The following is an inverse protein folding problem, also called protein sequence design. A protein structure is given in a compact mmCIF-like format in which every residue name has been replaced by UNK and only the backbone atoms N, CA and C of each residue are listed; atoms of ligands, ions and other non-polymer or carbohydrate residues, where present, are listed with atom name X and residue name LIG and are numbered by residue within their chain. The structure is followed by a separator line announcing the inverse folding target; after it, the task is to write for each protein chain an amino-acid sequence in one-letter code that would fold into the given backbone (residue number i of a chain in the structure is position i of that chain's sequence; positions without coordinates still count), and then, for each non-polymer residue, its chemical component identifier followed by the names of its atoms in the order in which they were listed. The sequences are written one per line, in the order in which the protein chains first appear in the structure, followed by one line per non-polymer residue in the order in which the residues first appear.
data_IF_892235504771
#
_entry.id   IF_892235504771
#
_cell.length_a   1.000
_cell.length_b   1.000
_cell.length_c   1.000
_cell.angle_alpha   90.00
_cell.angle_beta   90.00
_cell.angle_gamma   90.00
#
_symmetry.space_group_name_H-M   'P 1'
#
loop_
_entity.id
_entity.type
_entity.pdbx_description
1 polymer ?
#
# COMPACT_ATOMS: atom_id res chain seq x y z
N UNK A 1 -47.19 -27.44 -51.57
CA UNK A 1 -48.14 -26.69 -53.02
C UNK A 1 -47.48 -25.60 -52.61
N UNK A 2 -46.75 -24.88 -54.12
CA UNK A 2 -46.26 -23.42 -54.21
C UNK A 2 -45.14 -23.02 -53.86
N UNK A 3 -43.91 -22.82 -54.61
CA UNK A 3 -43.03 -22.54 -55.70
C UNK A 3 -42.89 -21.83 -55.42
N UNK A 4 -41.23 -22.17 -55.46
CA UNK A 4 -40.08 -21.06 -56.47
C UNK A 4 -40.48 -19.62 -56.82
N UNK A 5 -39.66 -18.86 -56.76
CA UNK A 5 -39.09 -17.85 -58.16
C UNK A 5 -37.57 -16.97 -57.41
N UNK A 6 -36.83 -17.34 -57.77
CA UNK A 6 -35.58 -17.11 -58.49
C UNK A 6 -35.45 -15.68 -59.10
N UNK A 7 -34.71 -14.55 -58.47
CA UNK A 7 -34.35 -13.62 -59.62
C UNK A 7 -32.85 -13.06 -59.26
N UNK A 8 -32.22 -13.83 -60.29
CA UNK A 8 -30.71 -13.31 -60.81
C UNK A 8 -30.98 -11.68 -61.55
N UNK A 9 -30.19 -10.91 -61.24
CA UNK A 9 -30.21 -9.95 -61.93
C UNK A 9 -28.58 -9.35 -61.97
N UNK A 10 -27.73 -8.72 -62.85
CA UNK A 10 -26.30 -8.41 -62.96
C UNK A 10 -26.73 -7.25 -62.53
N UNK A 11 -25.61 -6.87 -61.98
CA UNK A 11 -25.42 -5.32 -62.00
C UNK A 11 -23.61 -4.60 -61.57
N UNK A 12 -23.01 -5.37 -62.99
CA UNK A 12 -21.48 -4.25 -62.89
C UNK A 12 -21.44 -3.12 -62.92
N UNK A 13 -21.25 -2.21 -61.84
CA UNK A 13 -21.34 -1.15 -61.50
C UNK A 13 -19.49 -0.61 -60.75
N UNK A 14 -18.14 -0.63 -62.12
CA UNK A 14 -16.84 -0.22 -61.46
C UNK A 14 -17.18 1.39 -61.20
N UNK A 15 -16.71 1.93 -59.70
CA UNK A 15 -16.50 2.94 -59.48
C UNK A 15 -14.74 2.80 -58.48
N UNK A 16 -14.18 3.69 -58.86
CA UNK A 16 -12.89 3.64 -58.53
C UNK A 16 -12.84 3.87 -57.43
N UNK A 17 -11.98 3.49 -56.66
CA UNK A 17 -11.40 3.78 -56.03
C UNK A 17 -10.59 5.20 -55.71
N UNK A 18 -10.09 5.85 -54.06
CA UNK A 18 -9.51 6.74 -54.20
C UNK A 18 -8.30 5.79 -53.20
N UNK A 19 -7.33 5.41 -54.31
CA UNK A 19 -5.93 5.42 -53.87
C UNK A 19 -5.80 6.58 -53.62
N UNK A 20 -4.82 7.60 -52.69
CA UNK A 20 -3.68 8.67 -52.62
C UNK A 20 -4.02 9.82 -51.60
N UNK A 21 -4.37 9.09 -50.32
CA UNK A 21 -4.42 9.95 -49.02
C UNK A 21 -3.54 9.44 -47.83
N UNK A 22 -3.40 8.06 -47.93
CA UNK A 22 -2.67 7.72 -46.71
C UNK A 22 -1.16 7.67 -46.60
N UNK A 23 -0.79 8.27 -48.17
CA UNK A 23 0.87 8.15 -47.90
C UNK A 23 1.54 9.45 -47.12
N UNK A 24 0.45 10.74 -46.87
CA UNK A 24 1.16 11.63 -46.26
C UNK A 24 1.07 11.92 -44.13
N UNK A 25 -0.02 10.75 -44.16
CA UNK A 25 -0.23 11.19 -42.62
C UNK A 25 0.76 10.42 -42.01
N UNK A 26 1.13 9.49 -42.77
CA UNK A 26 2.34 8.56 -41.96
C UNK A 26 4.09 9.03 -41.77
N UNK A 27 4.23 9.90 -42.36
CA UNK A 27 5.78 10.59 -42.96
C UNK A 27 5.77 11.57 -41.53
N UNK A 28 4.80 12.19 -40.99
CA UNK A 28 4.45 13.66 -40.03
C UNK A 28 4.67 12.63 -38.71
N UNK A 29 4.18 11.14 -38.09
CA UNK A 29 4.74 10.77 -37.01
C UNK A 29 6.13 10.02 -36.70
N UNK A 30 6.75 10.05 -37.83
CA UNK A 30 8.43 8.72 -38.11
C UNK A 30 9.60 10.44 -37.46
N UNK A 31 9.31 11.48 -37.52
CA UNK A 31 9.96 12.76 -37.53
C UNK A 31 10.27 13.38 -35.59
N UNK A 32 9.15 12.40 -34.86
CA UNK A 32 9.24 12.99 -33.53
C UNK A 32 9.97 12.09 -32.89
N UNK A 33 11.46 12.42 -32.69
CA UNK A 33 12.84 11.66 -32.23
C UNK A 33 12.16 12.23 -30.32
N UNK A 34 11.68 11.23 -29.92
CA UNK A 34 11.54 11.60 -27.80
C UNK A 34 12.70 12.40 -27.70
N UNK A 35 12.34 13.54 -27.17
CA UNK A 35 13.80 14.18 -26.27
C UNK A 35 14.78 13.57 -25.60
N UNK A 36 16.08 13.59 -25.19
CA UNK A 36 16.87 12.85 -24.53
C UNK A 36 16.61 12.38 -23.71
N UNK A 37 16.00 11.46 -22.81
CA UNK A 37 16.16 11.00 -21.52
C UNK A 37 17.37 11.62 -21.04
N UNK A 38 17.32 12.70 -20.68
CA UNK A 38 18.27 13.42 -19.66
C UNK A 38 19.05 12.44 -18.75
N UNK A 39 20.02 11.77 -18.76
CA UNK A 39 20.59 10.66 -18.57
C UNK A 39 21.31 11.02 -16.89
N UNK A 40 21.10 12.52 -16.58
CA UNK A 40 21.15 12.98 -15.40
C UNK A 40 20.35 13.10 -14.22
N UNK A 41 20.67 11.76 -14.00
CA UNK A 41 20.14 11.15 -12.84
C UNK A 41 20.41 12.40 -11.50
N UNK A 42 19.63 13.11 -11.48
CA UNK A 42 19.86 14.05 -9.98
C UNK A 42 19.78 13.26 -8.65
N UNK A 43 20.68 13.73 -7.95
CA UNK A 43 20.67 13.27 -6.45
C UNK A 43 19.53 12.65 -5.88
N UNK A 44 19.37 11.51 -5.67
CA UNK A 44 18.10 11.11 -4.87
C UNK A 44 18.24 12.08 -3.57
N UNK A 45 17.27 12.84 -3.10
CA UNK A 45 17.47 13.17 -1.94
C UNK A 45 17.30 12.47 -0.39
N UNK A 46 17.99 12.97 0.22
CA UNK A 46 17.97 12.39 1.52
C UNK A 46 16.66 11.37 2.05
N UNK A 47 15.30 12.08 2.16
CA UNK A 47 14.33 12.21 2.66
C UNK A 47 13.46 10.54 1.90
N UNK A 48 14.08 10.37 0.81
CA UNK A 48 12.91 9.62 -0.32
C UNK A 48 14.23 8.49 -0.23
N UNK A 49 15.89 8.20 0.57
CA UNK A 49 16.23 6.83 0.79
C UNK A 49 15.29 6.20 1.98
N UNK A 50 14.42 7.08 2.59
CA UNK A 50 14.02 6.24 3.67
C UNK A 50 12.35 5.49 3.56
N UNK A 51 12.06 6.34 2.46
CA UNK A 51 11.07 5.34 1.90
C UNK A 51 11.47 3.87 0.46
N UNK A 52 12.92 4.64 -0.31
CA UNK A 52 13.51 3.38 -0.79
C UNK A 52 13.59 1.85 -0.15
N UNK A 53 14.37 2.89 0.79
CA UNK A 53 14.56 1.38 1.88
C UNK A 53 13.46 0.68 2.38
N UNK A 54 12.54 1.25 2.46
CA UNK A 54 11.13 0.66 3.17
C UNK A 54 11.27 0.91 4.44
N UNK A 55 11.90 1.31 4.91
CA UNK A 55 12.21 1.63 6.81
C UNK A 55 10.70 2.71 7.25
N UNK A 56 9.86 2.88 6.31
CA UNK A 56 8.57 3.51 6.75
C UNK A 56 7.62 2.69 7.51
N UNK A 57 7.46 1.46 6.69
CA UNK A 57 6.40 0.38 7.71
C UNK A 57 7.04 0.15 8.81
N UNK A 58 8.21 -0.56 8.55
CA UNK A 58 8.73 -0.58 10.48
C UNK A 58 8.73 0.19 11.48
N UNK A 59 9.11 1.52 10.81
CA UNK A 59 8.96 2.48 12.40
C UNK A 59 7.49 3.12 12.55
N UNK A 60 6.48 2.19 11.60
CA UNK A 60 5.03 2.65 11.99
C UNK A 60 4.66 1.44 12.77
N UNK A 61 5.13 0.54 12.60
CA UNK A 61 4.65 -0.94 13.42
C UNK A 61 5.46 -0.77 14.78
N UNK A 62 6.73 -0.43 14.90
CA UNK A 62 7.03 0.08 16.02
C UNK A 62 6.58 0.86 16.63
N UNK A 63 6.31 1.77 16.50
CA UNK A 63 5.64 3.20 17.30
C UNK A 63 4.90 2.86 18.03
N UNK A 64 3.20 1.91 17.07
CA UNK A 64 2.25 1.45 17.60
C UNK A 64 2.20 -0.03 18.48
N UNK A 65 2.70 -0.64 18.12
CA UNK A 65 2.97 -1.76 18.80
C UNK A 65 3.59 -1.14 20.14
N UNK A 66 4.51 -0.56 20.49
CA UNK A 66 4.61 0.27 21.87
C UNK A 66 3.77 0.79 22.55
N UNK A 67 3.03 1.96 21.45
CA UNK A 67 1.97 2.71 22.12
C UNK A 67 0.51 1.37 22.61
N UNK A 68 0.55 0.65 21.92
CA UNK A 68 0.03 -0.71 22.70
C UNK A 68 0.13 -1.17 23.61
N UNK A 69 1.57 -1.78 23.58
CA UNK A 69 2.10 -2.09 24.48
C UNK A 69 2.08 -1.15 26.03
N UNK A 70 2.04 0.39 25.89
CA UNK A 70 2.00 1.11 27.24
C UNK A 70 0.47 0.80 27.47
N UNK A 71 -0.22 1.17 26.67
CA UNK A 71 -2.22 1.23 26.90
C UNK A 71 -2.16 0.08 27.54
N UNK A 72 -1.70 -1.09 27.42
CA UNK A 72 -2.21 -2.06 27.68
C UNK A 72 -1.52 -2.45 29.45
N UNK A 73 -0.66 -1.74 29.71
CA UNK A 73 0.51 -1.20 30.92
C UNK A 73 0.99 -2.63 30.51
N UNK A 74 1.94 -3.07 29.51
CA UNK A 74 2.49 -4.59 29.00
C UNK A 74 3.86 -4.06 28.75
N UNK A 75 4.87 -4.36 29.59
CA UNK A 75 6.63 -4.48 29.26
C UNK A 75 6.66 -5.29 27.99
N UNK A 76 6.69 -4.90 26.87
CA UNK A 76 7.00 -5.62 25.83
C UNK A 76 8.68 -5.70 25.16
N UNK A 77 9.51 -6.67 25.78
CA UNK A 77 11.01 -7.18 24.98
C UNK A 77 11.17 -5.94 24.14
N UNK A 78 12.52 -5.21 23.72
CA UNK A 78 13.40 -4.48 22.95
C UNK A 78 13.21 -5.53 21.40
N UNK A 79 13.27 -6.88 21.74
CA UNK A 79 13.65 -7.43 20.96
C UNK A 79 12.88 -8.23 19.72
N UNK A 80 11.07 -8.12 20.57
CA UNK A 80 10.17 -8.36 20.13
C UNK A 80 9.37 -7.47 19.01
N UNK A 81 9.94 -6.02 19.80
CA UNK A 81 9.63 -4.50 19.05
C UNK A 81 10.50 -4.83 17.69
N UNK A 82 11.85 -5.43 17.66
CA UNK A 82 13.36 -5.49 16.48
C UNK A 82 12.82 -6.39 15.49
N UNK A 83 11.95 -7.97 16.17
CA UNK A 83 11.49 -8.79 15.30
C UNK A 83 10.26 -8.09 14.24
N UNK A 84 9.38 -7.98 15.15
CA UNK A 84 8.22 -6.90 14.41
C UNK A 84 8.66 -6.08 13.65
N UNK A 85 9.88 -5.69 13.55
CA UNK A 85 10.04 -4.24 12.48
C UNK A 85 10.65 -5.03 11.43
N UNK A 86 11.98 -6.53 11.47
CA UNK A 86 12.36 -6.96 10.72
C UNK A 86 11.78 -7.54 9.94
N UNK A 87 10.44 -8.67 10.66
CA UNK A 87 9.43 -9.05 9.64
C UNK A 87 8.83 -7.93 8.61
N UNK A 88 8.17 -6.94 9.04
CA UNK A 88 7.61 -5.90 8.27
C UNK A 88 8.52 -5.56 7.17
N UNK A 89 9.59 -5.20 7.45
CA UNK A 89 10.73 -4.79 6.40
C UNK A 89 10.92 -5.65 5.69
N UNK A 90 11.63 -7.30 5.83
CA UNK A 90 11.48 -8.61 5.01
C UNK A 90 10.32 -8.51 4.17
N UNK A 91 8.90 -8.20 4.42
CA UNK A 91 7.69 -8.56 3.41
C UNK A 91 7.43 -7.31 2.80
N UNK A 92 7.79 -5.94 3.20
CA UNK A 92 8.22 -4.73 2.11
C UNK A 92 9.19 -4.79 0.99
N UNK A 93 10.04 -5.62 1.50
CA UNK A 93 11.14 -6.09 0.48
C UNK A 93 10.96 -7.25 -0.29
N UNK A 94 10.40 -7.86 -0.10
CA UNK A 94 9.78 -8.87 -0.68
C UNK A 94 8.73 -8.55 -1.61
N UNK A 95 7.40 -7.89 -1.25
CA UNK A 95 6.76 -7.48 -2.07
C UNK A 95 7.42 -6.64 -3.20
N UNK A 96 8.20 -5.47 -2.88
CA UNK A 96 8.87 -5.05 -3.94
C UNK A 96 10.14 -5.65 -5.54
N UNK A 97 10.13 -6.25 -4.78
CA UNK A 97 11.26 -7.42 -5.61
C UNK A 97 10.25 -8.13 -6.42
N UNK A 98 8.97 -8.59 -5.99
CA UNK A 98 8.04 -9.51 -6.78
C UNK A 98 7.43 -8.80 -7.57
N UNK A 99 6.81 -7.66 -7.36
CA UNK A 99 6.20 -6.42 -8.08
C UNK A 99 7.56 -6.10 -9.40
N UNK A 100 8.65 -5.88 -9.05
CA UNK A 100 9.73 -5.93 -9.70
C UNK A 100 10.00 -7.04 -11.17
N UNK A 101 9.53 -7.90 -10.66
CA UNK A 101 9.59 -9.18 -11.24
C UNK A 101 8.36 -9.67 -12.01
N UNK A 102 7.61 -9.52 -11.52
CA UNK A 102 6.21 -9.71 -12.17
C UNK A 102 5.80 -8.78 -13.17
N UNK A 103 6.35 -7.60 -13.09
CA UNK A 103 5.85 -6.64 -14.21
C UNK A 103 6.50 -6.73 -15.70
N UNK A 104 5.84 -6.55 -16.61
CA UNK A 104 6.03 -6.92 -18.17
C UNK A 104 6.60 -5.85 -18.42
N UNK A 105 6.22 -4.59 -17.94
CA UNK A 105 6.97 -3.39 -18.83
C UNK A 105 8.00 -2.61 -18.07
N UNK A 106 9.19 -2.60 -17.62
CA UNK A 106 10.19 -2.25 -17.11
C UNK A 106 9.95 -1.16 -16.58
N UNK A 107 9.29 -0.49 -18.09
CA UNK A 107 9.25 0.95 -18.18
C UNK A 107 8.51 1.95 -17.35
N UNK A 108 7.31 1.05 -17.09
CA UNK A 108 6.50 1.53 -16.08
C UNK A 108 6.59 1.51 -14.68
N UNK A 109 7.54 0.72 -13.93
CA UNK A 109 8.16 0.57 -13.04
C UNK A 109 8.42 2.04 -12.14
N UNK A 110 7.67 2.32 -11.11
CA UNK A 110 8.12 3.06 -10.05
C UNK A 110 9.13 3.03 -9.32
N UNK A 111 9.80 4.27 -9.14
CA UNK A 111 11.14 4.69 -9.13
C UNK A 111 11.81 3.73 -8.25
N UNK A 112 10.75 3.21 -6.88
CA UNK A 112 11.78 2.61 -5.80
C UNK A 112 11.00 1.10 -6.66
N UNK A 113 10.80 0.49 -7.08
CA UNK A 113 10.27 -0.68 -7.65
C UNK A 113 11.64 -1.16 -8.80
N UNK A 114 12.17 -0.07 -9.65
CA UNK A 114 13.11 0.38 -10.55
C UNK A 114 14.04 0.07 -9.62
N UNK A 115 14.29 0.77 -8.65
CA UNK A 115 15.92 0.35 -7.78
C UNK A 115 15.80 -0.63 -7.37
N UNK A 116 14.94 -1.27 -6.86
CA UNK A 116 14.84 -2.49 -6.04
C UNK A 116 15.34 -3.74 -7.60
N UNK A 117 14.88 -3.68 -8.54
CA UNK A 117 15.44 -4.59 -9.49
C UNK A 117 16.17 -4.33 -9.89
N UNK A 118 16.50 -2.83 -10.57
CA UNK A 118 18.00 -2.61 -10.18
C UNK A 118 19.36 -3.41 -9.29
N UNK A 119 19.15 -3.40 -8.13
CA UNK A 119 19.94 -4.08 -7.29
C UNK A 119 19.51 -4.83 -6.93
N UNK A 120 18.72 -5.55 -7.63
CA UNK A 120 18.25 -7.04 -6.74
C UNK A 120 18.74 -8.12 -6.63
N UNK A 121 20.26 -8.53 -6.74
CA UNK A 121 21.03 -9.38 -5.87
C UNK A 121 21.50 -8.57 -4.68
N UNK A 122 21.61 -7.69 -4.34
CA UNK A 122 22.04 -6.97 -3.49
C UNK A 122 20.94 -6.85 -2.17
N UNK A 123 19.61 -6.75 -3.01
CA UNK A 123 18.16 -6.12 -1.95
C UNK A 123 17.81 -7.54 -1.50
N UNK A 124 17.92 -8.98 -2.48
CA UNK A 124 17.59 -10.01 -2.14
C UNK A 124 18.92 -10.31 -1.32
N UNK A 125 20.26 -10.79 -1.42
CA UNK A 125 20.66 -10.42 0.08
C UNK A 125 20.58 -10.05 1.16
N UNK A 126 20.24 -8.61 1.12
CA UNK A 126 19.69 -8.17 2.39
C UNK A 126 18.24 -8.44 2.93
N UNK A 127 17.72 -8.62 2.15
CA UNK A 127 16.34 -9.33 2.58
C UNK A 127 16.63 -10.89 3.53
N UNK A 128 17.34 -11.59 2.64
CA UNK A 128 17.42 -12.76 3.50
C UNK A 128 18.46 -13.03 4.48
N UNK A 129 19.66 -11.94 4.64
CA UNK A 129 19.77 -11.60 5.94
C UNK A 129 19.14 -11.28 6.76
N UNK A 130 18.23 -9.87 6.55
CA UNK A 130 17.52 -9.31 7.50
C UNK A 130 16.24 -10.73 7.92
N UNK A 131 15.89 -11.72 7.57
CA UNK A 131 14.95 -12.83 7.71
C UNK A 131 15.95 -13.66 8.52
N UNK A 132 17.06 -14.27 8.31
CA UNK A 132 18.26 -14.70 9.02
C UNK A 132 18.43 -14.00 10.37
N UNK A 133 18.73 -12.87 10.89
CA UNK A 133 18.39 -11.90 11.78
C UNK A 133 17.28 -12.06 12.87
N UNK A 134 16.58 -11.91 11.66
CA UNK A 134 15.23 -12.11 12.42
C UNK A 134 14.45 -13.55 13.15
N UNK A 135 14.47 -14.14 12.01
CA UNK A 135 14.24 -15.57 12.85
C UNK A 135 15.12 -16.00 14.34
N UNK A 136 16.99 -15.70 14.09
CA UNK A 136 17.55 -15.67 15.27
C UNK A 136 17.07 -14.81 16.35
N UNK A 137 16.99 -14.02 16.30
CA UNK A 137 16.05 -12.84 17.69
C UNK A 137 14.77 -13.59 17.59
N UNK A 138 13.42 -14.31 17.02
CA UNK A 138 12.48 -14.79 17.10
C UNK A 138 13.00 -15.95 18.10
N UNK A 139 13.58 -17.18 17.17
CA UNK A 139 13.91 -18.18 18.40
C UNK A 139 14.74 -17.81 19.24
N UNK A 140 15.29 -16.75 19.83
CA UNK A 140 15.96 -16.10 21.19
C UNK A 140 15.02 -15.49 22.36
N UNK A 141 14.12 -14.89 21.50
CA UNK A 141 13.62 -13.52 22.43
C UNK A 141 12.07 -14.07 22.34
N UNK A 142 11.57 -14.14 21.36
CA UNK A 142 9.57 -14.39 21.64
C UNK A 142 9.41 -15.84 22.45
N UNK A 143 8.26 -15.81 23.11
CA UNK A 143 7.92 -17.07 24.03
C UNK A 143 7.00 -17.87 22.79
N UNK A 144 6.71 -19.25 23.16
CA UNK A 144 5.47 -19.48 22.94
C UNK A 144 4.33 -19.12 22.00
N UNK A 145 3.84 -18.34 22.59
CA UNK A 145 2.60 -17.59 22.30
C UNK A 145 2.73 -16.46 21.00
N UNK A 146 4.01 -15.54 20.94
CA UNK A 146 4.37 -14.84 20.14
C UNK A 146 4.71 -15.73 18.80
N UNK A 147 5.68 -16.49 18.85
CA UNK A 147 5.65 -17.54 17.81
C UNK A 147 4.54 -18.17 17.08
N UNK A 148 3.38 -18.50 17.93
CA UNK A 148 2.22 -19.64 17.52
C UNK A 148 1.51 -18.46 16.42
N UNK A 149 1.17 -17.40 17.24
CA UNK A 149 0.77 -15.91 16.76
C UNK A 149 1.12 -15.17 15.62
N UNK A 150 2.32 -15.01 15.35
CA UNK A 150 3.06 -15.11 14.47
C UNK A 150 3.22 -15.89 13.17
N UNK A 151 3.32 -17.38 13.71
CA UNK A 151 2.93 -18.35 12.45
C UNK A 151 1.85 -18.29 11.78
N UNK A 152 0.41 -17.72 12.79
CA UNK A 152 -0.63 -17.94 12.21
C UNK A 152 -0.34 -16.78 11.06
N UNK A 153 -0.48 -15.55 11.52
CA UNK A 153 -0.61 -14.11 10.77
C UNK A 153 0.88 -14.86 9.48
N UNK A 154 1.45 -15.34 9.50
CA UNK A 154 2.37 -15.30 8.37
C UNK A 154 1.61 -16.22 7.41
N UNK A 155 1.22 -17.35 7.93
CA UNK A 155 0.12 -18.41 7.14
C UNK A 155 -0.94 -17.29 6.24
N UNK A 156 -1.39 -16.40 7.14
CA UNK A 156 -2.86 -15.93 6.79
C UNK A 156 -1.93 -14.91 5.75
N UNK A 157 -1.26 -14.55 5.87
CA UNK A 157 -0.20 -13.34 4.78
C UNK A 157 -0.13 -14.04 3.47
N UNK A 158 0.69 -15.28 3.66
CA UNK A 158 1.29 -16.29 2.67
C UNK A 158 -0.18 -16.84 1.79
N UNK A 159 -1.15 -17.14 2.27
CA UNK A 159 -2.53 -17.55 1.70
C UNK A 159 -3.11 -16.55 1.11
N UNK A 160 -3.26 -15.35 1.65
CA UNK A 160 -3.77 -14.42 0.64
C UNK A 160 -2.18 -13.51 -0.50
N UNK A 161 -1.40 -13.76 -0.18
CA UNK A 161 -0.21 -13.47 -1.54
C UNK A 161 -0.87 -14.54 -2.52
N UNK A 162 -0.52 -15.53 -2.13
CA UNK A 162 -0.93 -16.90 -2.97
C UNK A 162 -2.01 -16.70 -3.66
N UNK A 163 -3.66 -16.25 -2.80
CA UNK A 163 -4.38 -16.42 -4.08
C UNK A 163 -4.65 -14.69 -4.55
N UNK A 164 -4.28 -13.47 -4.28
CA UNK A 164 -3.89 -13.09 -5.25
C UNK A 164 -3.18 -12.94 -6.44
N UNK A 165 -2.17 -13.55 -6.15
CA UNK A 165 -0.82 -14.00 -7.73
C UNK A 165 -1.54 -15.67 -8.29
N UNK A 166 -2.50 -16.00 -7.85
CA UNK A 166 -3.13 -17.40 -8.71
C UNK A 166 -4.75 -17.02 -8.81
N UNK A 167 -5.05 -16.45 -8.21
CA UNK A 167 -6.90 -16.27 -8.40
C UNK A 167 -7.35 -15.47 -9.23
N UNK A 168 -6.54 -14.08 -9.68
CA UNK A 168 -7.14 -13.74 -10.96
C UNK A 168 -7.47 -12.73 -10.57
N UNK A 169 -8.40 -11.73 -11.66
CA UNK A 169 -9.00 -10.53 -11.35
C UNK A 169 -10.45 -10.24 -10.45
N UNK A 170 -11.00 -12.03 -10.30
CA UNK A 170 -12.09 -12.02 -9.57
C UNK A 170 -11.89 -11.56 -7.93
N UNK A 171 -10.00 -12.64 -7.64
CA UNK A 171 -10.14 -12.68 -6.03
C UNK A 171 -9.91 -10.80 -5.80
N UNK A 172 -9.32 -10.11 -6.32
CA UNK A 172 -8.57 -8.72 -6.42
C UNK A 172 -10.46 -7.66 -6.39
N UNK A 173 -10.82 -7.75 -6.95
CA UNK A 173 -12.28 -7.46 -6.77
C UNK A 173 -12.97 -7.49 -5.62
N UNK A 174 -12.66 -9.07 -5.34
CA UNK A 174 -13.43 -9.32 -3.81
C UNK A 174 -12.59 -9.09 -2.54
N UNK A 175 -11.63 -8.79 -2.72
CA UNK A 175 -10.45 -8.67 -1.57
C UNK A 175 -9.61 -7.49 -2.26
N UNK A 176 -9.97 -5.78 -2.08
CA UNK A 176 -8.61 -4.91 -2.52
C UNK A 176 -7.88 -5.34 -1.90
N UNK A 177 -6.44 -5.20 -2.83
CA UNK A 177 -5.27 -5.61 -1.95
C UNK A 177 -5.11 -4.29 -1.14
N UNK A 178 -5.37 -2.96 -1.36
CA UNK A 178 -5.03 -2.05 -0.25
C UNK A 178 -5.73 -2.11 1.33
N UNK A 179 -7.06 -3.13 1.61
CA UNK A 179 -8.06 -3.23 2.43
C UNK A 179 -7.23 -4.10 3.29
N UNK A 180 -6.92 -5.09 2.52
CA UNK A 180 -6.53 -6.49 3.17
C UNK A 180 -4.63 -6.45 3.50
N UNK A 181 -4.11 -5.35 2.83
CA UNK A 181 -2.63 -4.90 3.39
C UNK A 181 -2.64 -4.34 4.78
N UNK A 182 -3.39 -3.60 4.80
CA UNK A 182 -3.97 -2.35 6.22
C UNK A 182 -4.04 -3.18 7.03
N UNK A 183 -5.12 -4.10 7.04
CA UNK A 183 -5.93 -4.58 8.25
C UNK A 183 -4.99 -5.72 8.72
N UNK A 184 -4.35 -6.52 7.69
CA UNK A 184 -3.50 -7.79 7.81
C UNK A 184 -1.96 -6.94 8.75
N UNK A 185 -1.56 -5.65 8.60
CA UNK A 185 -0.68 -4.96 8.99
C UNK A 185 -0.87 -4.08 10.70
N UNK A 186 -2.15 -3.48 10.98
CA UNK A 186 -2.56 -3.66 11.89
C UNK A 186 -2.81 -5.01 12.37
N UNK A 187 -3.02 -5.92 12.40
CA UNK A 187 -3.23 -7.15 13.17
C UNK A 187 -1.88 -7.58 13.37
N UNK A 188 -0.51 -7.69 12.79
CA UNK A 188 0.96 -7.86 13.03
C UNK A 188 1.17 -6.78 13.67
N UNK A 189 0.96 -5.80 13.37
CA UNK A 189 1.70 -4.67 14.76
C UNK A 189 0.81 -4.56 16.29
N UNK A 190 -0.36 -5.19 16.61
CA UNK A 190 -0.99 -5.63 17.92
C UNK A 190 -0.28 -6.83 18.52
N UNK A 191 -0.25 -7.65 17.35
CA UNK A 191 0.67 -8.92 17.88
C UNK A 191 1.30 -9.03 19.11
N UNK A 192 1.99 -8.46 19.77
CA UNK A 192 3.39 -8.42 20.68
C UNK A 192 2.41 -8.34 21.77
N UNK A 193 1.06 -7.74 21.98
CA UNK A 193 0.20 -7.26 22.78
C UNK A 193 -0.37 -8.26 22.88
N UNK A 194 -1.40 -8.78 21.89
CA UNK A 194 -2.58 -9.67 21.96
C UNK A 194 -2.19 -11.22 21.71
N UNK A 195 -0.71 -11.76 22.16
CA UNK A 195 -0.11 -13.23 22.02
C UNK A 195 -0.38 -13.25 23.94
N UNK A 196 -0.11 -12.73 24.96
CA UNK A 196 -0.46 -13.00 25.91
C UNK A 196 -2.06 -12.43 26.35
N UNK A 197 -1.54 -13.52 27.67
CA UNK A 197 -3.16 -13.62 28.48
C UNK A 197 -3.41 -12.53 29.16
N UNK A 198 -4.83 -11.86 28.75
CA UNK A 198 -5.05 -10.55 29.69
C UNK A 198 -5.37 -9.11 28.88
N UNK A 199 -4.90 -9.02 27.53
CA UNK A 199 -4.82 -7.79 26.94
C UNK A 199 -6.17 -7.20 26.51
N UNK A 200 -7.18 -8.04 26.85
CA UNK A 200 -8.16 -7.64 25.94
C UNK A 200 -9.31 -6.37 27.05
N UNK A 201 -9.06 -5.27 26.55
CA UNK A 201 -9.91 -4.28 27.06
C UNK A 201 -10.97 -3.61 25.75
N UNK A 202 -12.15 -3.54 26.12
CA UNK A 202 -13.04 -2.48 24.91
C UNK A 202 -12.17 -1.16 24.39
N UNK A 203 -11.44 -0.87 25.47
CA UNK A 203 -10.22 0.30 24.82
C UNK A 203 -9.36 0.00 24.19
N UNK A 204 -8.45 -1.12 24.45
CA UNK A 204 -7.39 -1.73 23.27
C UNK A 204 -7.82 -2.28 22.45
N UNK A 205 -9.34 -2.96 22.56
CA UNK A 205 -10.00 -3.51 20.62
C UNK A 205 -10.35 -2.36 19.98
N UNK A 206 -11.12 -1.03 20.50
CA UNK A 206 -11.34 0.18 19.58
C UNK A 206 -9.58 0.93 19.78
N UNK A 207 -9.17 1.12 20.14
CA UNK A 207 -7.60 1.61 19.14
C UNK A 207 -7.67 0.80 18.26
N UNK A 208 -7.08 -0.71 18.06
CA UNK A 208 -6.77 -1.54 17.14
C UNK A 208 -7.39 -0.72 16.42
N UNK A 209 -9.08 -0.83 16.50
CA UNK A 209 -9.94 -0.59 15.31
C UNK A 209 -9.64 0.29 14.48
N UNK A 210 -9.88 1.48 15.36
CA UNK A 210 -9.08 2.78 14.76
C UNK A 210 -7.99 3.04 14.09
N UNK A 211 -7.06 2.05 14.08
CA UNK A 211 -5.58 2.33 13.69
C UNK A 211 -5.75 0.96 12.53
N UNK A 212 -6.37 0.07 12.57
CA UNK A 212 -6.50 -0.28 11.30
C UNK A 212 -7.16 0.01 10.17
N UNK A 213 -8.23 0.88 10.61
CA UNK A 213 -9.36 1.90 9.79
C UNK A 213 -7.99 3.02 9.25
N UNK A 214 -6.91 3.60 9.90
CA UNK A 214 -6.34 4.60 9.69
C UNK A 214 -5.22 3.82 8.85
N UNK A 215 -4.56 2.51 9.32
CA UNK A 215 -3.49 1.80 8.20
C UNK A 215 -4.70 1.95 6.72
N UNK A 216 -5.97 0.77 6.88
CA UNK A 216 -6.71 1.48 5.20
C UNK A 216 -6.40 2.31 5.13
N UNK A 217 -7.19 3.13 5.72
CA UNK A 217 -7.06 4.48 4.85
C UNK A 217 -5.90 5.46 3.97
N UNK A 218 -4.78 4.62 5.13
CA UNK A 218 -3.57 4.73 4.33
C UNK A 218 -3.40 4.41 3.32
N UNK A 219 -3.10 3.13 2.97
CA UNK A 219 -3.31 2.48 1.54
C UNK A 219 -4.12 2.88 0.69
N UNK A 220 -5.37 2.70 0.90
CA UNK A 220 -6.22 3.07 -0.10
C UNK A 220 -5.86 4.58 -0.83
N UNK A 221 -5.60 5.60 0.06
CA UNK A 221 -5.29 7.10 -0.14
C UNK A 221 -4.00 6.95 -0.95
N UNK A 222 -2.63 6.35 -0.90
CA UNK A 222 -1.35 5.90 -1.46
C UNK A 222 -2.16 6.14 -2.80
N UNK A 223 -3.01 4.55 -2.99
CA UNK A 223 -2.72 4.12 -4.49
C UNK A 223 -3.95 4.55 -5.17
N UNK A 224 -4.89 5.62 -4.99
CA UNK A 224 -5.56 6.79 -5.29
C UNK A 224 -4.94 7.43 -5.54
N UNK A 225 -3.70 8.27 -5.52
CA UNK A 225 -3.12 8.96 -5.64
C UNK A 225 -2.14 8.70 -6.79
N UNK A 226 -1.42 7.31 -6.14
CA UNK A 226 -0.54 7.19 -7.49
C UNK A 226 -1.40 6.52 -8.73
N UNK A 227 -3.02 5.91 -8.73
CA UNK A 227 -3.25 6.04 -10.20
C UNK A 227 -3.76 7.13 -10.56
N UNK A 228 -4.12 8.45 -9.78
CA UNK A 228 -4.00 9.48 -10.07
C UNK A 228 -2.90 9.98 -11.06
N UNK A 229 -2.00 9.68 -10.46
CA UNK A 229 -0.45 10.70 -11.53
C UNK A 229 -0.49 9.71 -13.00
N UNK A 230 -0.80 8.50 -12.59
CA UNK A 230 0.10 7.33 -13.80
C UNK A 230 -1.65 7.43 -14.95
N UNK A 231 -2.77 7.74 -14.32
CA UNK A 231 -3.55 8.02 -15.31
C UNK A 231 -3.73 9.46 -16.31
N UNK A 232 -2.57 10.49 -15.41
CA UNK A 232 -1.97 11.50 -15.88
C UNK A 232 -1.15 11.45 -17.31
N UNK A 233 -0.46 10.25 -17.10
CA UNK A 233 1.20 10.22 -17.75
C UNK A 233 0.44 8.55 -19.10
N UNK A 234 -0.60 7.96 -18.66
CA UNK A 234 -0.71 7.16 -19.47
C UNK A 234 -2.62 6.38 -18.92
N UNK A 235 -2.79 6.03 -20.42
CA UNK A 235 -4.52 6.01 -20.55
C UNK A 235 -4.35 4.40 -19.66
N UNK A 236 -4.67 4.33 -18.70
CA UNK A 236 -4.33 3.02 -17.78
C UNK A 236 -5.64 3.16 -17.51
N UNK A 237 -6.38 1.77 -17.38
CA UNK A 237 -7.46 1.22 -16.92
C UNK A 237 -7.37 0.82 -15.33
N UNK A 238 -8.18 1.95 -15.17
CA UNK A 238 -8.46 1.99 -12.96
C UNK A 238 -9.36 1.05 -12.49
N UNK A 239 -8.87 0.46 -11.68
CA UNK A 239 -9.58 -0.34 -10.62
C UNK A 239 -11.21 0.45 -10.21
N UNK A 240 -12.52 -0.32 -10.58
CA UNK A 240 -13.15 0.34 -9.81
C UNK A 240 -13.49 0.31 -8.60
N UNK A 241 -12.49 -0.23 -7.72
CA UNK A 241 -13.00 -0.03 -6.13
C UNK A 241 -12.29 1.46 -6.25
N UNK A 242 -10.59 1.68 -7.11
CA UNK A 242 -10.40 2.71 -6.73
C UNK A 242 -11.32 4.05 -7.23
N UNK A 243 -12.10 4.06 -8.45
CA UNK A 243 -12.71 4.93 -8.67
C UNK A 243 -13.31 5.28 -7.71
N UNK A 244 -14.28 3.92 -7.54
CA UNK A 244 -15.15 4.34 -5.93
C UNK A 244 -14.57 4.67 -4.24
N UNK A 245 -13.63 4.60 -4.67
CA UNK A 245 -12.91 5.14 -3.35
C UNK A 245 -12.48 6.51 -3.24
N UNK A 246 -11.96 6.64 -4.03
CA UNK A 246 -11.75 7.97 -4.31
C UNK A 246 -12.22 9.14 -4.09
N UNK A 247 -13.90 9.24 -4.34
CA UNK A 247 -14.60 9.98 -4.14
C UNK A 247 -14.88 10.06 -2.65
N UNK A 248 -14.79 8.74 -2.05
CA UNK A 248 -14.97 8.72 -0.31
C UNK A 248 -14.13 8.90 0.70
N UNK A 249 -12.58 8.93 0.00
CA UNK A 249 -11.64 9.13 0.85
C UNK A 249 -12.29 10.48 1.86
N UNK A 250 -12.35 11.79 1.55
CA UNK A 250 -12.58 12.56 2.36
C UNK A 250 -13.55 12.17 3.89
N UNK A 251 -14.77 11.54 3.31
CA UNK A 251 -15.51 10.81 4.14
C UNK A 251 -15.15 9.93 5.23
N UNK A 252 -14.35 8.81 4.64
CA UNK A 252 -13.67 7.89 5.55
C UNK A 252 -12.64 8.39 6.63
N UNK A 253 -11.65 9.71 5.97
CA UNK A 253 -10.72 10.23 6.94
C UNK A 253 -11.88 11.06 7.89
N UNK A 254 -12.41 11.73 7.80
CA UNK A 254 -13.55 12.23 8.50
C UNK A 254 -14.26 11.33 9.23
N UNK A 255 -14.62 10.32 9.31
CA UNK A 255 -15.05 9.05 9.83
C UNK A 255 -14.39 8.88 10.59
N UNK A 256 -13.20 8.24 10.65
CA UNK A 256 -12.48 8.05 11.42
C UNK A 256 -11.85 8.94 12.41
N UNK A 257 -11.74 10.10 12.14
CA UNK A 257 -11.61 11.06 12.69
C UNK A 257 -12.47 11.31 13.90
N UNK A 258 -13.78 11.40 13.30
CA UNK A 258 -14.89 11.54 14.31
C UNK A 258 -14.98 10.63 15.63
N UNK A 259 -14.88 9.44 14.67
CA UNK A 259 -14.81 8.22 15.73
C UNK A 259 -13.76 8.20 16.59
N UNK A 260 -12.94 9.15 16.22
CA UNK A 260 -11.24 9.07 17.58
C UNK A 260 -12.12 9.66 18.59
N UNK A 261 -12.43 10.88 18.04
CA UNK A 261 -13.42 11.96 19.43
C UNK A 261 -14.14 11.43 19.86
N UNK A 262 -15.28 10.69 19.46
CA UNK A 262 -16.48 10.04 19.34
C UNK A 262 -15.72 8.38 21.09
N UNK A 263 -14.92 7.96 20.52
CA UNK A 263 -14.13 7.07 21.76
C UNK A 263 -13.39 8.08 22.56
N UNK A 264 -13.01 9.00 22.28
CA UNK A 264 -12.84 9.58 23.88
C UNK A 264 -13.52 10.04 24.54
N UNK A 265 -14.42 10.62 24.19
CA UNK A 265 -15.58 11.06 24.59
C UNK A 265 -16.22 10.31 25.46
N UNK A 266 -17.17 9.37 24.62
CA UNK A 266 -18.10 8.50 24.58
C UNK A 266 -17.28 7.11 26.46
N UNK A 267 -16.21 6.73 25.97
CA UNK A 267 -15.55 5.70 26.54
C UNK A 267 -14.53 6.33 27.81
N UNK A 268 -14.83 7.78 27.91
CA UNK A 268 -14.36 8.39 28.76
C UNK A 268 -12.22 7.99 28.93
N UNK A 269 -12.45 7.63 27.79
CA UNK A 269 -11.10 7.27 27.87
C UNK A 269 -9.83 8.06 27.27
N UNK A 270 -8.78 8.40 28.48
CA UNK A 270 -7.74 9.02 28.58
C UNK A 270 -6.08 8.16 27.11
N UNK A 271 -6.88 7.41 25.85
CA UNK A 271 -6.44 6.34 25.15
C UNK A 271 -5.35 7.82 24.18
N UNK A 272 -3.98 7.55 24.36
CA UNK A 272 -3.16 8.07 23.51
C UNK A 272 -3.04 7.27 22.23
N UNK A 273 -3.71 6.15 21.89
CA UNK A 273 -4.03 5.98 20.69
C UNK A 273 -5.11 5.80 19.89
N UNK A 274 -5.65 6.25 20.74
CA UNK A 274 -7.20 6.71 19.98
C UNK A 274 -7.26 8.07 19.66
N UNK A 275 -6.49 8.80 20.26
CA UNK A 275 -6.54 10.23 19.68
C UNK A 275 -5.02 9.69 18.39
N UNK A 276 -4.26 9.50 18.77
CA UNK A 276 -3.56 9.02 17.93
C UNK A 276 -3.83 8.74 16.10
N UNK A 277 -4.75 7.86 16.57
CA UNK A 277 -5.33 7.42 15.24
C UNK A 277 -6.12 8.37 14.58
N UNK A 278 -6.82 8.86 15.20
CA UNK A 278 -7.87 9.99 15.21
C UNK A 278 -7.07 11.47 14.35
N UNK A 279 -6.12 11.64 15.15
CA UNK A 279 -5.33 12.36 14.07
C UNK A 279 -4.50 11.73 12.99
N UNK A 280 -4.60 10.67 12.73
CA UNK A 280 -3.49 10.14 12.00
C UNK A 280 -4.84 10.19 10.49
N UNK A 281 -6.08 10.18 10.73
CA UNK A 281 -6.88 10.12 9.86
C UNK A 281 -6.93 11.80 9.39
N UNK A 282 -7.17 12.60 10.45
CA UNK A 282 -7.18 14.12 10.22
C UNK A 282 -5.97 14.55 9.02
N UNK A 283 -4.91 14.41 9.33
CA UNK A 283 -4.03 14.54 8.64
C UNK A 283 -3.43 13.59 7.40
N UNK A 284 -4.33 12.43 7.00
CA UNK A 284 -4.33 11.96 6.23
C UNK A 284 -5.60 12.60 4.58
N UNK A 285 -6.34 13.38 5.62
CA UNK A 285 -7.69 14.22 4.82
C UNK A 285 -7.43 15.37 4.64
N UNK A 286 -6.22 16.00 5.55
CA UNK A 286 -5.72 17.49 5.12
C UNK A 286 -4.65 17.26 3.98
N UNK A 287 -3.74 16.42 3.72
CA UNK A 287 -3.16 15.69 2.74
C UNK A 287 -3.99 15.28 1.59
N UNK A 288 -4.68 14.60 1.61
CA UNK A 288 -5.73 14.60 0.32
C UNK A 288 -6.31 16.23 0.18
N UNK A 289 -6.36 16.99 0.76
CA UNK A 289 -7.03 18.17 0.44
C UNK A 289 -6.10 19.37 -0.41
N UNK A 290 -4.75 18.85 -0.02
CA UNK A 290 -3.36 19.53 -0.66
C UNK A 290 -2.99 19.04 -1.86
N UNK A 291 -3.16 17.35 -1.93
CA UNK A 291 -2.41 16.58 -3.21
C UNK A 291 -1.82 17.00 -4.20
N UNK A 292 -2.82 18.25 -5.02
CA UNK A 292 -2.24 18.68 -5.83
C UNK A 292 -1.15 19.72 -6.27
N UNK A 293 -1.09 20.00 -5.08
CA UNK A 293 0.27 20.73 -4.43
C UNK A 293 1.53 20.03 -4.46
N UNK A 294 1.37 18.92 -4.25
CA UNK A 294 2.32 17.93 -3.48
C UNK A 294 2.77 17.25 -4.64
N UNK A 295 4.34 17.00 -4.78
CA UNK A 295 4.93 15.38 -5.46
C UNK A 295 4.65 14.16 -5.16
N UNK A 296 4.06 13.26 -5.95
CA UNK A 296 3.78 11.85 -5.81
C UNK A 296 4.82 11.27 -4.51
N UNK A 297 5.31 11.42 -4.81
CA UNK A 297 6.80 10.79 -3.59
C UNK A 297 6.27 11.48 -2.95
N UNK A 298 6.21 12.77 -2.39
CA UNK A 298 6.51 13.72 -1.11
C UNK A 298 5.03 13.11 -0.67
N UNK A 299 4.01 13.11 -1.22
CA UNK A 299 2.47 12.30 -0.50
C UNK A 299 3.02 10.87 0.07
N UNK A 300 3.37 9.97 -0.77
CA UNK A 300 3.70 8.96 -0.20
C UNK A 300 4.27 8.68 1.30
N UNK A 301 5.52 9.53 1.06
CA UNK A 301 6.63 9.68 2.03
C UNK A 301 5.04 10.23 3.64
N UNK A 302 4.32 11.31 3.02
CA UNK A 302 4.20 12.15 4.27
C UNK A 302 2.59 11.30 4.36
N UNK A 303 2.18 10.17 3.96
CA UNK A 303 1.32 9.47 4.34
C UNK A 303 1.96 8.65 5.12
N UNK A 304 2.67 8.06 4.88
CA UNK A 304 3.24 6.75 6.14
C UNK A 304 3.52 7.92 7.62
N UNK A 305 4.28 9.29 7.37
CA UNK A 305 4.58 10.06 8.64
C UNK A 305 3.21 10.35 9.29
N UNK A 306 2.11 10.37 8.37
CA UNK A 306 0.75 11.12 8.82
C UNK A 306 0.14 9.92 10.28
N UNK A 307 1.04 8.33 9.85
CA UNK A 307 0.54 7.58 10.73
C UNK A 307 1.76 7.32 11.80
N UNK A 308 2.88 7.77 11.57
CA UNK A 308 4.00 7.74 12.37
C UNK A 308 4.16 8.87 13.52
N UNK A 309 4.36 10.13 13.04
CA UNK A 309 3.68 10.94 13.75
C UNK A 309 3.23 11.30 15.26
N UNK A 310 1.77 11.16 14.88
CA UNK A 310 1.08 10.87 16.22
C UNK A 310 1.18 9.90 17.10
N UNK A 311 1.32 8.50 16.81
CA UNK A 311 2.09 7.65 17.77
C UNK A 311 3.64 8.09 18.64
N UNK A 312 4.55 8.47 17.86
CA UNK A 312 5.63 9.02 18.21
C UNK A 312 5.55 10.30 19.27
N UNK A 313 4.12 11.00 18.74
CA UNK A 313 4.28 11.47 19.89
C UNK A 313 3.57 11.47 20.84
N UNK A 314 2.28 10.48 21.03
CA UNK A 314 1.87 9.84 22.04
C UNK A 314 2.39 9.55 23.05
N UNK A 315 3.60 8.77 22.47
CA UNK A 315 4.92 7.99 22.96
C UNK A 315 5.46 8.95 24.51
N UNK A 316 5.59 10.41 23.61
CA UNK A 316 6.49 11.25 24.43
C UNK A 316 5.78 11.99 25.68
N UNK A 317 4.73 11.79 25.92
CA UNK A 317 3.00 12.26 26.18
C UNK A 317 3.03 11.50 27.54
N UNK A 318 3.40 11.81 28.86
CA UNK A 318 3.79 10.81 29.77
C UNK A 318 2.17 11.01 30.23
#
# INVERSE_FOLDING_TARGET
MGSIRSIENDGNLLIGAPELVEGAAQDSIAGRKAPPVDSRSSPVPLWLWWNILSLDAPAVAAAWALLFARESRMEVPAETIAVLALIVWVIYLADRLLDGWLTINKHTLKERHRFCYRHRVAVSGLGVLGALICARLAYRSLDAADVRGGLILAAIVALYMLCVHAGGPAISRLFPKEVVVGALFAAGTALPVWSHPNPFSWDGLYSWLLFALACVLNCVTIQCWEDEIEARETAGVQSRFIVWAKSRIPIFAAGTALLGIAGLWFLRSDSNAIAAAGTAALLILLLNSVRTRLSGHALRVLADVALLIPAAFALLVR
#
